data_IF_489537304464
#
_entry.id   IF_489537304464
#
_cell.length_a   1.000
_cell.length_b   1.000
_cell.length_c   1.000
_cell.angle_alpha   90.00
_cell.angle_beta   90.00
_cell.angle_gamma   90.00
#
_symmetry.space_group_name_H-M   'P 1'
#
loop_
_entity.id
_entity.type
_entity.pdbx_description
1 polymer ?
#
# COMPACT_ATOMS: atom_id res chain seq x y z
N UNK A 1 -28.32 -18.21 5.33
CA UNK A 1 -26.78 -18.41 5.52
C UNK A 1 -26.83 -16.60 5.25
N UNK A 2 -26.16 -16.39 6.74
CA UNK A 2 -25.80 -14.92 7.07
C UNK A 2 -24.50 -14.57 6.76
N UNK A 3 -24.37 -14.27 5.55
CA UNK A 3 -22.95 -13.60 5.06
C UNK A 3 -22.35 -13.16 6.34
N UNK A 4 -21.10 -13.60 6.69
CA UNK A 4 -20.35 -13.41 8.09
C UNK A 4 -19.56 -12.16 7.82
N UNK A 5 -19.93 -11.03 7.15
CA UNK A 5 -19.32 -9.90 7.73
C UNK A 5 -17.60 -9.61 8.35
N UNK A 6 -16.72 -9.69 7.50
CA UNK A 6 -15.71 -9.69 8.71
C UNK A 6 -15.45 -8.11 9.26
N UNK A 7 -15.45 -7.81 10.49
CA UNK A 7 -15.51 -6.94 10.83
C UNK A 7 -14.31 -5.87 10.29
N UNK A 8 -14.28 -4.94 9.91
CA UNK A 8 -13.71 -3.98 9.12
C UNK A 8 -13.09 -3.02 10.08
N UNK A 9 -11.33 -2.96 10.21
CA UNK A 9 -10.98 -2.60 11.44
C UNK A 9 -11.34 -0.69 11.45
N UNK A 10 -11.54 -0.15 12.51
CA UNK A 10 -11.53 1.32 12.56
C UNK A 10 -10.05 1.95 12.03
N UNK A 11 -10.36 3.13 11.34
CA UNK A 11 -8.81 3.80 10.67
C UNK A 11 -7.74 4.07 12.20
N UNK A 12 -9.18 4.48 13.21
CA UNK A 12 -7.93 4.37 14.53
C UNK A 12 -7.25 3.08 14.75
N UNK A 13 -8.08 2.22 14.31
CA UNK A 13 -7.61 1.01 14.62
C UNK A 13 -6.19 0.54 14.27
N UNK A 14 -6.32 0.72 12.91
CA UNK A 14 -4.94 0.83 11.89
C UNK A 14 -4.27 1.75 12.27
N UNK A 15 -4.29 2.82 12.42
CA UNK A 15 -2.86 3.72 13.07
C UNK A 15 -2.43 2.88 14.45
N UNK A 16 -3.13 2.95 14.54
CA UNK A 16 -3.00 1.92 16.65
C UNK A 16 -1.80 0.83 16.06
N UNK A 17 -1.84 0.24 15.25
CA UNK A 17 -1.29 -1.01 14.98
C UNK A 17 -0.21 -0.79 14.16
N UNK A 18 0.01 -0.11 13.37
CA UNK A 18 1.39 0.73 12.80
C UNK A 18 2.19 1.38 13.19
N UNK A 19 1.01 1.99 14.55
CA UNK A 19 2.50 3.05 15.59
C UNK A 19 2.61 1.57 16.55
N UNK A 20 1.99 0.76 16.81
CA UNK A 20 2.82 -0.34 17.55
C UNK A 20 4.03 -1.08 16.64
N UNK A 21 4.12 -1.24 15.39
CA UNK A 21 4.78 -1.59 14.95
C UNK A 21 6.51 -0.96 14.73
N UNK A 22 5.67 0.46 14.58
CA UNK A 22 7.09 1.34 14.52
C UNK A 22 7.78 1.35 15.14
N UNK A 23 7.58 1.52 16.51
CA UNK A 23 8.06 1.22 17.80
C UNK A 23 9.02 0.26 18.09
N UNK A 24 8.07 -0.78 17.96
CA UNK A 24 8.74 -2.50 18.57
C UNK A 24 10.17 -2.89 17.17
N UNK A 25 9.38 -2.83 15.88
CA UNK A 25 10.48 -3.57 14.64
C UNK A 25 11.03 -1.99 13.85
N UNK A 26 9.86 -1.09 13.74
CA UNK A 26 10.78 -0.17 13.16
C UNK A 26 11.11 0.96 13.40
N UNK A 27 11.89 0.81 14.74
CA UNK A 27 13.13 1.40 15.57
C UNK A 27 11.87 3.21 15.98
N UNK A 28 11.86 3.51 15.02
CA UNK A 28 10.95 5.07 15.21
C UNK A 28 10.50 5.57 13.73
N UNK A 29 9.59 6.70 13.93
CA UNK A 29 9.39 7.44 12.18
C UNK A 29 10.41 7.92 11.84
N UNK A 30 10.24 7.80 11.02
CA UNK A 30 11.11 8.61 9.73
C UNK A 30 10.92 9.95 9.66
N UNK A 31 11.94 11.13 9.38
CA UNK A 31 11.76 12.26 9.35
C UNK A 31 10.59 12.85 8.03
N UNK A 32 10.09 13.85 7.97
CA UNK A 32 9.43 14.62 6.86
C UNK A 32 9.79 14.27 5.75
N UNK A 33 10.48 15.16 5.35
CA UNK A 33 11.27 14.63 3.61
C UNK A 33 11.77 13.25 3.54
N UNK A 34 12.05 12.50 4.82
CA UNK A 34 12.37 11.05 4.38
C UNK A 34 10.74 10.52 4.18
N UNK A 35 9.96 10.28 4.70
CA UNK A 35 8.69 9.72 4.65
C UNK A 35 7.97 10.65 3.24
N UNK A 36 8.20 11.34 3.01
CA UNK A 36 7.71 12.35 1.51
C UNK A 36 8.75 10.96 0.24
N UNK A 37 9.87 11.17 0.24
CA UNK A 37 10.35 10.51 -0.89
C UNK A 37 9.88 8.85 -0.48
N UNK A 38 9.87 8.40 0.59
CA UNK A 38 9.36 6.82 0.43
C UNK A 38 7.96 6.86 0.04
N UNK A 39 6.81 7.69 0.73
CA UNK A 39 5.65 7.96 0.32
C UNK A 39 5.81 8.22 -1.22
N UNK A 40 6.79 8.57 -2.33
CA UNK A 40 6.18 9.18 -3.22
C UNK A 40 6.84 8.03 -4.14
N UNK A 41 7.92 6.97 -4.07
CA UNK A 41 8.23 6.10 -4.62
C UNK A 41 7.31 4.79 -5.09
N UNK A 42 6.15 4.67 -3.36
CA UNK A 42 5.03 3.73 -3.58
C UNK A 42 4.17 4.12 -4.26
N UNK A 43 3.40 5.70 -4.25
CA UNK A 43 3.00 5.94 -5.22
C UNK A 43 3.07 5.94 -6.84
N UNK A 44 4.76 5.83 -7.01
CA UNK A 44 5.34 5.28 -8.76
C UNK A 44 5.11 4.29 -9.17
N UNK A 45 4.87 3.40 -8.29
CA UNK A 45 4.50 1.51 -7.99
C UNK A 45 3.32 1.53 -8.35
N UNK A 46 2.15 2.03 -7.29
CA UNK A 46 1.07 2.38 -7.60
C UNK A 46 0.94 2.61 -9.75
N UNK A 47 1.29 3.88 -9.71
CA UNK A 47 1.17 4.72 -10.92
C UNK A 47 1.63 3.53 -12.09
N UNK A 48 2.53 3.38 -12.14
CA UNK A 48 3.27 2.59 -13.13
C UNK A 48 2.23 1.02 -13.41
N UNK A 49 1.57 0.64 -12.18
CA UNK A 49 0.50 -0.35 -12.31
C UNK A 49 -0.70 -0.19 -13.23
N UNK A 50 -1.31 0.92 -12.51
CA UNK A 50 -2.31 1.69 -12.83
C UNK A 50 -2.18 2.27 -14.94
N UNK A 51 -0.80 2.79 -14.92
CA UNK A 51 -0.67 2.70 -16.56
C UNK A 51 -0.43 1.98 -17.35
N UNK A 52 -0.39 1.00 -17.09
CA UNK A 52 -0.32 -0.68 -17.88
C UNK A 52 -1.69 -1.24 -17.91
N UNK A 53 -2.02 -1.15 -17.10
CA UNK A 53 -3.67 -2.19 -16.48
C UNK A 53 -4.49 -1.01 -17.14
N UNK A 54 -4.76 0.00 -17.34
CA UNK A 54 -6.14 1.06 -17.59
C UNK A 54 -5.20 2.36 -18.48
N UNK A 55 -4.25 3.15 -18.53
CA UNK A 55 -3.75 3.41 -20.07
C UNK A 55 -2.94 2.54 -20.75
N UNK A 56 -2.27 3.51 -21.82
CA UNK A 56 -2.08 3.41 -23.11
C UNK A 56 -0.77 2.81 -22.88
N UNK A 57 -0.34 2.13 -21.92
CA UNK A 57 1.06 1.37 -21.88
C UNK A 57 0.86 0.13 -22.34
N UNK A 58 1.76 -0.44 -23.26
CA UNK A 58 1.01 -2.16 -23.27
C UNK A 58 1.97 -2.63 -22.22
N UNK A 59 0.61 -3.76 -21.80
CA UNK A 59 1.28 -4.30 -21.09
C UNK A 59 1.90 -6.04 -21.62
N UNK A 60 2.94 -6.11 -20.16
CA UNK A 60 3.95 -7.46 -20.56
C UNK A 60 3.38 -8.61 -19.75
N UNK A 61 3.52 -9.95 -20.56
CA UNK A 61 2.99 -10.92 -19.47
C UNK A 61 3.39 -10.84 -18.20
N UNK A 62 4.56 -10.29 -17.71
CA UNK A 62 4.99 -10.53 -17.09
C UNK A 62 4.34 -9.56 -15.56
N UNK A 63 4.06 -8.55 -16.11
CA UNK A 63 2.63 -7.22 -15.61
C UNK A 63 1.90 -7.77 -14.90
N UNK A 64 1.12 -9.10 -15.30
CA UNK A 64 0.14 -10.02 -14.62
C UNK A 64 0.11 -10.66 -13.45
N UNK A 65 1.37 -10.74 -12.96
CA UNK A 65 1.83 -11.03 -11.52
C UNK A 65 1.61 -9.97 -10.58
N UNK A 66 2.05 -8.88 -10.83
CA UNK A 66 1.99 -7.63 -9.90
C UNK A 66 0.70 -7.42 -9.67
N UNK A 67 0.22 -7.49 -8.30
CA UNK A 67 -0.76 -7.10 -7.74
C UNK A 67 -1.03 -5.73 -7.21
N UNK A 68 -2.09 -4.95 -7.53
CA UNK A 68 -2.03 -3.65 -7.35
C UNK A 68 -3.04 -3.78 -5.93
N UNK A 69 -2.98 -4.93 -5.34
CA UNK A 69 -3.46 -4.75 -4.07
C UNK A 69 -2.71 -4.71 -3.21
N UNK A 70 -1.52 -5.16 -3.39
CA UNK A 70 -0.20 -5.18 -2.75
C UNK A 70 0.36 -3.89 -2.49
N UNK A 71 0.73 -3.22 -3.80
CA UNK A 71 0.78 -2.00 -3.94
C UNK A 71 0.04 -0.44 -3.08
N UNK A 72 -1.49 -1.59 -2.42
CA UNK A 72 -2.50 -0.11 -2.27
C UNK A 72 -2.28 -0.87 -0.48
N UNK A 73 -1.99 -1.71 -0.12
CA UNK A 73 -1.76 -2.54 1.42
C UNK A 73 -0.77 -1.70 1.75
#
# INVERSE_FOLDING_TARGET
>A
MESSRTPQASITALQEEVDGWIHSVGVRYFAPLTNMALLSEEVGEVARIMARRYGEQSNKATDALHDLGAELA
#
